data_IF_969069934163
#
_entry.id   IF_969069934163
#
_cell.length_a   1.000
_cell.length_b   1.000
_cell.length_c   1.000
_cell.angle_alpha   90.00
_cell.angle_beta   90.00
_cell.angle_gamma   90.00
#
_symmetry.space_group_name_H-M   'P 1'
#
loop_
_entity.id
_entity.type
_entity.pdbx_description
1 polymer ?
#
# COMPACT_ATOMS: atom_id res chain seq x y z
N UNK A 1 -31.36 14.69 -33.91
CA UNK A 1 -30.89 13.92 -32.51
C UNK A 1 -31.20 14.92 -31.57
N UNK A 2 -31.00 14.40 -30.36
CA UNK A 2 -31.13 14.91 -28.78
C UNK A 2 -30.59 16.22 -28.66
N UNK A 3 -29.26 16.00 -29.13
CA UNK A 3 -27.86 17.30 -29.04
C UNK A 3 -28.27 18.34 -29.98
N UNK A 4 -28.61 18.29 -31.47
CA UNK A 4 -29.47 19.22 -32.18
C UNK A 4 -30.66 19.90 -31.77
N UNK A 5 -31.48 19.16 -31.03
CA UNK A 5 -32.74 19.33 -30.63
C UNK A 5 -32.31 20.85 -29.36
N UNK A 6 -31.48 20.32 -28.85
CA UNK A 6 -30.83 21.19 -27.73
C UNK A 6 -29.85 22.76 -28.38
N UNK A 7 -29.04 22.11 -29.25
CA UNK A 7 -28.52 23.37 -30.05
C UNK A 7 -29.43 24.22 -30.42
N UNK A 8 -30.77 24.13 -30.57
CA UNK A 8 -31.60 25.49 -31.59
C UNK A 8 -32.73 25.48 -30.90
N UNK A 9 -32.23 25.67 -29.53
CA UNK A 9 -32.64 26.29 -28.22
C UNK A 9 -34.49 25.76 -28.00
N UNK A 10 -34.69 24.49 -28.53
CA UNK A 10 -36.24 23.84 -28.12
C UNK A 10 -36.54 24.00 -26.63
N UNK A 11 -37.69 23.75 -26.56
CA UNK A 11 -38.21 24.73 -25.71
C UNK A 11 -37.96 23.20 -24.67
N UNK A 12 -37.78 22.04 -25.21
CA UNK A 12 -37.98 20.77 -24.17
C UNK A 12 -36.50 21.24 -23.96
N UNK A 13 -35.57 21.71 -24.19
CA UNK A 13 -33.75 21.83 -24.23
C UNK A 13 -33.31 21.37 -22.41
N UNK A 14 -34.00 21.36 -21.97
CA UNK A 14 -33.64 21.15 -20.47
C UNK A 14 -34.10 19.46 -20.11
N UNK A 15 -35.13 19.29 -20.69
CA UNK A 15 -35.86 17.69 -20.27
C UNK A 15 -34.69 16.46 -21.42
N UNK A 16 -34.77 17.22 -22.47
CA UNK A 16 -33.86 16.66 -23.26
C UNK A 16 -32.34 16.48 -22.77
N UNK A 17 -31.26 17.56 -22.40
CA UNK A 17 -30.37 17.24 -21.75
C UNK A 17 -29.93 16.22 -20.50
N UNK A 18 -31.47 16.34 -19.57
CA UNK A 18 -31.63 15.40 -18.48
C UNK A 18 -31.69 14.35 -18.88
N UNK A 19 -32.50 13.97 -19.86
CA UNK A 19 -32.38 12.01 -20.26
C UNK A 19 -31.18 11.59 -20.94
N UNK A 20 -30.72 12.78 -21.92
CA UNK A 20 -29.13 12.54 -22.46
C UNK A 20 -28.15 12.01 -21.60
N UNK A 21 -27.92 12.92 -20.60
CA UNK A 21 -26.93 12.43 -19.07
C UNK A 21 -27.81 11.34 -18.28
N UNK A 22 -28.76 11.11 -18.21
CA UNK A 22 -29.27 9.33 -17.78
C UNK A 22 -28.75 8.57 -18.64
N UNK A 23 -29.26 8.57 -20.13
CA UNK A 23 -29.10 7.85 -21.02
C UNK A 23 -27.43 7.56 -21.09
N UNK A 24 -26.11 8.68 -20.70
CA UNK A 24 -25.40 8.12 -21.04
C UNK A 24 -24.75 7.65 -20.03
N UNK A 25 -25.38 7.69 -18.70
CA UNK A 25 -25.01 7.48 -17.05
C UNK A 25 -25.05 5.59 -17.63
N UNK A 26 -26.66 5.61 -17.81
CA UNK A 26 -26.81 4.14 -18.36
C UNK A 26 -26.31 3.46 -19.40
N UNK A 27 -25.48 3.71 -20.22
CA UNK A 27 -24.63 3.35 -21.21
C UNK A 27 -23.38 2.85 -20.42
N UNK A 28 -22.68 3.99 -19.63
CA UNK A 28 -21.54 3.53 -19.02
C UNK A 28 -21.79 2.67 -18.06
N UNK A 29 -22.84 2.62 -17.13
CA UNK A 29 -23.11 1.39 -16.19
C UNK A 29 -22.88 0.19 -17.22
N UNK A 30 -24.00 0.21 -18.51
CA UNK A 30 -23.72 -1.48 -19.26
C UNK A 30 -23.04 -1.43 -19.84
N UNK A 31 -22.00 -0.57 -19.86
CA UNK A 31 -20.57 -1.19 -20.23
C UNK A 31 -19.77 -1.51 -19.53
N UNK A 32 -19.14 -0.89 -18.08
CA UNK A 32 -18.74 -1.12 -17.09
C UNK A 32 -19.34 -2.56 -16.42
N UNK A 33 -20.28 -2.86 -16.42
CA UNK A 33 -20.98 -4.57 -15.78
C UNK A 33 -20.62 -5.47 -16.95
N UNK A 34 -20.59 -5.51 -18.22
CA UNK A 34 -20.73 -6.07 -19.22
C UNK A 34 -18.93 -6.07 -18.99
N UNK A 35 -17.95 -5.37 -19.01
CA UNK A 35 -16.00 -5.72 -18.77
C UNK A 35 -16.34 -6.33 -17.79
N UNK A 36 -16.78 -6.12 -16.25
CA UNK A 36 -16.39 -6.48 -15.34
C UNK A 36 -17.11 -8.52 -15.67
N UNK A 37 -18.42 -8.41 -15.88
CA UNK A 37 -18.66 -9.65 -15.97
C UNK A 37 -17.70 -10.76 -17.25
N UNK A 38 -17.25 -10.21 -18.44
CA UNK A 38 -16.31 -10.41 -19.35
C UNK A 38 -14.59 -11.15 -18.50
N UNK A 39 -14.34 -10.19 -17.27
CA UNK A 39 -13.27 -10.55 -16.98
C UNK A 39 -13.38 -11.60 -16.13
N UNK A 40 -14.64 -11.69 -15.31
CA UNK A 40 -15.08 -12.89 -14.25
C UNK A 40 -14.96 -13.96 -14.96
N UNK A 41 -15.25 -14.06 -16.62
CA UNK A 41 -15.65 -15.36 -17.12
C UNK A 41 -13.79 -15.92 -17.96
N UNK A 42 -12.81 -14.42 -18.20
CA UNK A 42 -12.17 -15.29 -18.77
C UNK A 42 -10.90 -15.85 -17.55
N UNK A 43 -11.44 -14.77 -16.32
CA UNK A 43 -10.65 -15.73 -14.66
C UNK A 43 -11.09 -17.18 -14.79
N UNK A 44 -12.55 -17.54 -14.99
CA UNK A 44 -13.05 -19.06 -14.59
C UNK A 44 -12.45 -19.56 -16.04
N UNK A 45 -12.27 -19.42 -16.63
CA UNK A 45 -12.20 -19.98 -18.37
C UNK A 45 -10.50 -20.56 -17.90
N UNK A 46 -9.90 -19.51 -17.67
CA UNK A 46 -8.13 -19.70 -17.53
C UNK A 46 -8.08 -20.93 -15.90
N UNK A 47 -9.14 -20.85 -15.19
CA UNK A 47 -8.63 -21.86 -14.01
C UNK A 47 -9.58 -23.06 -14.69
N UNK A 48 -10.74 -23.14 -15.18
CA UNK A 48 -10.89 -24.44 -15.80
C UNK A 48 -10.18 -24.97 -16.69
N UNK A 49 -9.32 -24.71 -17.55
CA UNK A 49 -8.69 -24.98 -18.11
C UNK A 49 -7.11 -25.20 -17.41
N UNK A 50 -6.60 -24.91 -16.81
CA UNK A 50 -5.89 -25.49 -16.00
C UNK A 50 -5.97 -26.35 -15.12
N UNK A 51 -7.10 -26.45 -14.49
CA UNK A 51 -7.82 -27.69 -13.93
C UNK A 51 -7.87 -29.14 -14.69
N UNK A 52 -8.31 -28.63 -15.88
CA UNK A 52 -8.28 -29.95 -16.88
C UNK A 52 -7.19 -30.32 -17.06
N UNK A 53 -6.21 -29.50 -17.53
CA UNK A 53 -4.61 -29.87 -17.66
C UNK A 53 -3.98 -30.43 -16.58
N UNK A 54 -4.28 -30.13 -15.33
CA UNK A 54 -3.79 -30.63 -14.29
C UNK A 54 -4.54 -32.05 -14.10
N UNK A 55 -5.57 -32.08 -14.17
CA UNK A 55 -6.38 -33.99 -13.83
C UNK A 55 -5.88 -34.76 -15.41
N UNK A 56 -5.70 -33.91 -16.27
CA UNK A 56 -5.01 -34.91 -17.35
C UNK A 56 -3.42 -35.55 -16.93
N UNK A 57 -2.91 -34.57 -16.59
CA UNK A 57 -1.27 -35.10 -16.25
C UNK A 57 -1.61 -35.83 -14.76
N UNK A 58 -2.37 -35.41 -13.63
CA UNK A 58 -2.24 -36.75 -12.78
C UNK A 58 -2.79 -38.00 -13.32
N UNK A 59 -3.81 -38.20 -14.51
CA UNK A 59 -3.76 -39.19 -14.92
C UNK A 59 -3.05 -40.17 -15.61
N UNK A 60 -2.76 -38.88 -16.38
CA UNK A 60 -0.97 -39.47 -16.91
C UNK A 60 0.16 -40.69 -16.03
N UNK A 61 0.27 -39.68 -14.57
CA UNK A 61 1.25 -39.74 -14.02
C UNK A 61 0.70 -40.95 -13.15
N UNK A 62 -0.81 -41.43 -12.89
CA UNK A 62 -1.26 -42.66 -12.36
C UNK A 62 -1.34 -43.44 -13.19
N UNK A 63 -1.36 -43.63 -14.23
CA UNK A 63 -1.15 -44.63 -15.30
C UNK A 63 0.24 -45.44 -15.76
N UNK A 64 0.97 -44.76 -15.26
CA UNK A 64 2.45 -44.96 -15.26
C UNK A 64 3.06 -45.46 -13.94
N UNK A 65 2.53 -44.83 -12.56
CA UNK A 65 2.89 -46.11 -11.40
C UNK A 65 3.00 -47.39 -11.68
N UNK A 66 1.95 -48.39 -12.29
CA UNK A 66 2.15 -49.35 -12.15
C UNK A 66 3.52 -50.11 -12.73
N UNK A 67 3.71 -49.22 -13.60
CA UNK A 67 5.14 -50.01 -14.58
C UNK A 67 6.46 -49.30 -13.87
N UNK A 68 6.58 -48.50 -12.78
CA UNK A 68 7.24 -48.26 -11.92
C UNK A 68 7.29 -49.02 -10.25
N UNK A 69 6.46 -49.60 -10.15
CA UNK A 69 5.96 -50.41 -8.87
C UNK A 69 6.23 -52.28 -9.26
N UNK A 70 6.96 -52.24 -10.63
CA UNK A 70 7.32 -54.04 -10.58
C UNK A 70 8.91 -54.17 -10.50
N UNK A 71 9.18 -54.75 -9.36
CA UNK A 71 10.20 -54.94 -8.51
C UNK A 71 11.18 -55.84 -9.45
N UNK A 72 10.57 -56.86 -10.62
CA UNK A 72 11.76 -57.93 -11.13
C UNK A 72 12.85 -57.53 -11.54
N UNK A 73 14.17 -57.62 -11.45
CA UNK A 73 15.49 -57.88 -11.81
C UNK A 73 15.70 -58.23 -13.02
N UNK A 74 15.17 -58.84 -13.11
CA UNK A 74 15.76 -60.13 -14.19
C UNK A 74 16.17 -61.68 -13.59
N UNK A 75 16.22 -62.61 -14.39
CA UNK A 75 17.58 -64.02 -14.25
C UNK A 75 18.31 -64.21 -14.46
N UNK A 76 18.54 -63.17 -16.05
CA UNK A 76 19.56 -63.72 -16.85
C UNK A 76 20.11 -61.88 -17.30
N UNK A 77 21.25 -62.26 -17.91
CA UNK A 77 21.85 -61.08 -18.39
C UNK A 77 21.17 -60.04 -19.48
N UNK A 78 20.59 -60.93 -20.47
CA UNK A 78 19.66 -60.20 -21.74
C UNK A 78 18.41 -59.76 -21.02
N UNK A 79 17.69 -60.39 -20.28
CA UNK A 79 16.55 -59.78 -19.23
C UNK A 79 17.02 -58.66 -18.42
N UNK A 80 17.78 -58.25 -18.09
CA UNK A 80 18.28 -57.01 -17.22
C UNK A 80 18.63 -56.12 -18.67
N UNK A 81 19.72 -56.24 -19.46
CA UNK A 81 20.03 -55.49 -20.83
C UNK A 81 18.18 -55.05 -21.10
N UNK A 82 17.11 -55.57 -21.20
CA UNK A 82 16.30 -55.91 -22.09
C UNK A 82 15.16 -54.50 -21.14
N UNK A 83 15.65 -54.62 -19.74
CA UNK A 83 15.04 -53.77 -18.67
C UNK A 83 15.29 -52.98 -18.51
N UNK A 84 17.20 -52.33 -18.46
CA UNK A 84 17.75 -51.28 -18.52
C UNK A 84 16.95 -50.46 -19.73
N UNK A 85 16.85 -51.37 -20.69
CA UNK A 85 16.58 -50.18 -22.30
C UNK A 85 14.90 -49.58 -22.18
N UNK A 86 14.19 -50.78 -21.55
CA UNK A 86 12.73 -50.34 -21.54
C UNK A 86 13.02 -49.42 -20.49
N UNK A 87 13.70 -48.96 -19.46
CA UNK A 87 13.76 -48.07 -18.33
C UNK A 87 13.82 -46.39 -18.95
N UNK A 88 15.00 -46.66 -19.76
CA UNK A 88 15.47 -45.64 -20.64
C UNK A 88 14.59 -44.74 -21.61
N UNK A 89 13.70 -45.80 -22.21
CA UNK A 89 12.71 -45.56 -23.17
C UNK A 89 11.67 -44.77 -22.11
N UNK A 90 11.04 -45.65 -21.00
CA UNK A 90 10.53 -44.95 -19.81
C UNK A 90 10.83 -43.03 -19.63
N UNK A 91 11.91 -43.17 -19.39
CA UNK A 91 12.44 -42.15 -18.78
C UNK A 91 12.34 -40.94 -20.33
N UNK A 92 12.74 -41.19 -21.13
CA UNK A 92 12.37 -40.33 -22.58
C UNK A 92 10.83 -39.83 -22.63
N UNK A 93 10.05 -40.99 -22.33
CA UNK A 93 8.79 -40.64 -22.33
C UNK A 93 8.42 -39.43 -21.12
N UNK A 94 8.94 -39.40 -20.15
CA UNK A 94 8.61 -38.55 -18.99
C UNK A 94 9.17 -37.70 -19.53
N UNK A 95 10.57 -37.37 -20.09
CA UNK A 95 11.38 -36.14 -20.56
C UNK A 95 10.40 -35.58 -22.02
N UNK A 96 9.81 -36.20 -22.57
CA UNK A 96 9.10 -35.53 -23.40
C UNK A 96 7.63 -34.58 -23.35
N UNK A 97 7.42 -35.09 -21.46
CA UNK A 97 6.20 -34.32 -20.79
C UNK A 97 6.63 -33.48 -19.75
N UNK A 98 7.93 -32.82 -19.93
CA UNK A 98 8.15 -31.85 -18.89
C UNK A 98 7.70 -30.46 -19.21
N UNK A 99 7.57 -30.19 -20.06
CA UNK A 99 6.75 -28.90 -20.72
C UNK A 99 5.14 -28.82 -20.36
N UNK A 100 4.97 -29.98 -19.58
CA UNK A 100 3.67 -29.74 -19.38
C UNK A 100 3.42 -29.62 -18.21
N UNK A 101 4.09 -30.65 -16.92
CA UNK A 101 4.62 -30.00 -15.85
C UNK A 101 4.88 -28.82 -15.91
N UNK A 102 5.69 -27.85 -16.39
CA UNK A 102 6.23 -26.68 -16.54
C UNK A 102 4.77 -25.57 -16.50
N UNK A 103 4.05 -26.08 -17.61
CA UNK A 103 3.00 -25.29 -17.82
C UNK A 103 1.89 -25.03 -16.66
N UNK A 104 2.05 -26.15 -15.57
CA UNK A 104 1.13 -26.60 -14.41
C UNK A 104 1.64 -25.68 -13.09
N UNK A 105 2.80 -25.09 -13.60
CA UNK A 105 3.65 -24.08 -12.37
C UNK A 105 2.99 -22.82 -12.15
N UNK A 106 2.39 -22.57 -13.62
CA UNK A 106 2.00 -20.96 -13.32
C UNK A 106 1.00 -21.10 -12.47
N UNK A 107 0.40 -19.53 -11.40
CA UNK A 107 -0.80 -19.23 -11.10
C UNK A 107 -2.21 -18.50 -11.70
N UNK A 108 -2.77 -19.54 -11.66
CA UNK A 108 -4.31 -18.60 -12.28
C UNK A 108 -4.87 -16.93 -12.72
N UNK A 109 -5.37 -16.95 -13.52
CA UNK A 109 -5.50 -15.43 -12.97
C UNK A 109 -6.40 -15.05 -12.02
N UNK A 110 -7.46 -16.36 -11.82
CA UNK A 110 -8.36 -16.12 -10.49
C UNK A 110 -7.28 -15.88 -8.80
N UNK A 111 -6.27 -16.53 -8.87
CA UNK A 111 -5.25 -16.90 -7.61
C UNK A 111 -4.48 -15.20 -8.05
N UNK A 112 -4.29 -14.31 -8.94
CA UNK A 112 -3.69 -13.56 -9.09
C UNK A 112 -4.71 -12.40 -9.00
N UNK A 113 -5.76 -12.38 -9.41
CA UNK A 113 -6.85 -11.53 -8.94
C UNK A 113 -6.95 -11.11 -7.35
N UNK A 114 -6.84 -11.98 -6.63
CA UNK A 114 -7.09 -12.69 -5.32
C UNK A 114 -6.37 -12.13 -4.69
N UNK A 115 -4.61 -12.35 -4.75
CA UNK A 115 -3.91 -11.59 -4.09
C UNK A 115 -3.71 -10.35 -4.55
N UNK A 116 -4.41 -9.59 -5.76
CA UNK A 116 -3.85 -8.41 -5.88
C UNK A 116 -5.45 -7.57 -4.93
N UNK A 117 -6.15 -8.41 -5.02
CA UNK A 117 -7.22 -7.65 -3.86
C UNK A 117 -6.84 -7.78 -2.33
N UNK A 118 -6.38 -8.76 -2.00
CA UNK A 118 -5.46 -8.62 -0.90
C UNK A 118 -4.57 -7.95 -0.54
N UNK A 119 -3.73 -7.68 -1.26
CA UNK A 119 -2.45 -6.12 -1.31
C UNK A 119 -3.33 -5.12 -1.27
N UNK A 120 -4.66 -4.66 -2.71
CA UNK A 120 -5.44 -3.89 -2.55
C UNK A 120 -6.02 -3.35 -0.64
N UNK A 121 -6.41 -4.28 -0.64
CA UNK A 121 -7.32 -4.04 0.86
C UNK A 121 -6.01 -4.11 2.15
N UNK A 122 -5.00 -4.55 1.84
CA UNK A 122 -4.19 -4.35 3.44
C UNK A 122 -3.42 -3.01 3.12
N UNK A 123 -3.51 -2.54 1.80
CA UNK A 123 -2.87 -1.08 1.16
C UNK A 123 -3.78 -0.17 2.10
N UNK A 124 -5.22 -0.24 1.71
CA UNK A 124 -5.86 0.57 2.15
C UNK A 124 -6.66 0.65 3.34
N UNK A 125 -6.39 0.09 4.40
CA UNK A 125 -6.48 -0.40 5.66
C UNK A 125 -4.78 0.55 6.29
N UNK A 126 -3.93 0.20 5.93
CA UNK A 126 -2.59 1.00 6.14
C UNK A 126 -2.78 2.27 6.10
N UNK A 127 -3.11 2.57 4.61
CA UNK A 127 -3.60 4.39 4.01
C UNK A 127 -4.65 5.08 5.34
N UNK A 128 -5.52 4.28 5.74
CA UNK A 128 -6.90 4.73 6.64
C UNK A 128 -6.30 4.98 7.82
N UNK A 129 -5.12 4.04 8.45
CA UNK A 129 -4.63 4.17 9.49
C UNK A 129 -3.56 5.04 9.38
N UNK A 130 -3.00 5.71 8.58
CA UNK A 130 -2.23 6.64 8.47
C UNK A 130 -3.27 7.95 8.33
N UNK A 131 -4.23 8.21 7.68
CA UNK A 131 -5.05 9.27 7.83
C UNK A 131 -5.45 9.74 8.69
N UNK A 132 -5.77 8.63 9.66
CA UNK A 132 -6.65 8.66 10.94
C UNK A 132 -5.80 9.06 12.43
N UNK A 133 -4.28 9.37 12.24
CA UNK A 133 -2.92 9.43 12.43
C UNK A 133 -2.97 10.76 12.31
N UNK A 134 -2.75 11.50 11.17
CA UNK A 134 -2.75 12.56 10.38
C UNK A 134 -3.62 13.46 11.30
N UNK A 135 -4.54 13.81 11.49
CA UNK A 135 -5.65 13.75 11.56
C UNK A 135 -5.80 13.96 13.30
N UNK A 136 -5.64 12.78 13.63
CA UNK A 136 -5.43 13.32 14.86
C UNK A 136 -4.13 14.35 15.58
N UNK A 137 -3.18 14.27 14.80
CA UNK A 137 -1.64 15.06 15.11
C UNK A 137 -2.15 16.51 14.68
N UNK A 138 -3.06 16.73 13.98
CA UNK A 138 -3.19 18.17 12.70
C UNK A 138 -4.18 18.09 13.93
N UNK A 139 -5.21 18.09 14.37
CA UNK A 139 -6.15 18.38 15.42
C UNK A 139 -5.48 18.52 16.85
N UNK A 140 -4.35 18.20 17.36
CA UNK A 140 -3.74 18.28 18.31
C UNK A 140 -2.94 19.60 17.99
N UNK A 141 -1.98 19.86 16.61
CA UNK A 141 -1.66 21.21 16.35
C UNK A 141 -2.34 22.53 16.70
N UNK A 142 -3.69 22.04 16.04
CA UNK A 142 -4.96 23.22 15.72
C UNK A 142 -5.41 23.43 16.94
N UNK A 143 -5.08 22.42 18.61
CA UNK A 143 -5.89 22.94 19.46
C UNK A 143 -4.24 23.62 20.24
N UNK A 144 -3.48 23.75 20.27
CA UNK A 144 -2.09 24.11 20.85
C UNK A 144 -1.95 25.55 20.16
N UNK A 145 -2.07 25.56 18.83
CA UNK A 145 -1.56 27.09 17.91
C UNK A 145 -3.20 28.07 18.36
N UNK A 146 -4.28 27.19 18.54
CA UNK A 146 -5.69 27.89 19.53
C UNK A 146 -5.00 28.37 20.70
N UNK A 147 -4.75 27.68 21.61
CA UNK A 147 -4.17 28.30 22.64
C UNK A 147 -3.16 29.13 22.88
N UNK A 148 -2.27 29.22 22.27
CA UNK A 148 -1.37 30.42 22.23
C UNK A 148 -1.46 31.61 21.46
N UNK A 149 -2.55 31.42 20.59
CA UNK A 149 -3.40 32.66 20.15
C UNK A 149 -4.15 33.29 20.90
N UNK A 150 -4.90 32.44 22.18
CA UNK A 150 -5.28 33.29 22.73
C UNK A 150 -5.26 34.04 23.92
N UNK A 151 -3.97 33.13 24.14
CA UNK A 151 -2.92 33.54 24.94
C UNK A 151 -2.12 35.02 24.55
N UNK A 152 -1.43 34.86 23.45
CA UNK A 152 -1.39 36.14 22.84
C UNK A 152 -2.22 37.26 23.22
N UNK A 153 -3.13 36.86 22.60
CA UNK A 153 -4.29 38.04 22.65
C UNK A 153 -4.43 38.41 24.21
N UNK A 154 -4.38 38.07 24.90
CA UNK A 154 -5.04 38.04 26.50
C UNK A 154 -3.84 39.54 26.67
N UNK A 155 -2.37 38.48 26.76
CA UNK A 155 -1.26 39.64 26.94
C UNK A 155 -1.07 40.80 26.17
N UNK A 156 -1.90 40.90 25.07
CA UNK A 156 -1.83 41.99 24.04
C UNK A 156 -3.10 43.46 25.20
N UNK A 157 -3.96 42.54 25.72
CA UNK A 157 -4.93 43.44 26.59
C UNK A 157 -4.17 43.89 27.86
N UNK A 158 -3.56 43.03 28.41
CA UNK A 158 -2.48 43.14 29.85
C UNK A 158 -1.96 44.13 28.92
N UNK A 159 -0.82 44.27 28.30
CA UNK A 159 -0.07 45.13 27.73
C UNK A 159 -0.67 46.59 27.97
N UNK A 160 -1.66 46.81 26.83
CA UNK A 160 -2.42 47.89 26.85
C UNK A 160 -3.34 48.21 27.94
N UNK A 161 -3.87 47.79 28.93
CA UNK A 161 -3.93 47.81 30.57
C UNK A 161 -3.14 48.62 31.31
N UNK A 162 -1.65 48.17 31.33
CA UNK A 162 -0.67 48.66 31.93
C UNK A 162 -0.13 49.71 31.31
N UNK A 163 -0.59 50.39 30.37
CA UNK A 163 0.03 51.80 29.56
C UNK A 163 -1.33 52.37 29.38
N UNK A 164 -2.09 52.13 29.91
CA UNK A 164 -3.38 52.89 29.89
C UNK A 164 -3.67 53.69 31.85
N UNK A 165 -2.49 52.90 32.58
CA UNK A 165 -2.58 53.33 33.67
C UNK A 165 -1.84 54.82 34.09
N UNK A 166 -2.31 56.04 35.05
CA UNK A 166 -1.30 56.83 34.66
C UNK A 166 -0.17 56.55 36.10
N UNK A 167 0.89 56.53 35.65
CA UNK A 167 1.91 56.06 36.39
C UNK A 167 1.96 56.95 38.03
N UNK A 168 2.36 56.98 39.16
CA UNK A 168 2.19 57.45 40.14
C UNK A 168 2.84 59.15 39.67
N UNK A 169 1.69 60.19 39.99
CA UNK A 169 3.19 61.45 39.94
C UNK A 169 4.61 61.27 40.50
N UNK A 170 5.36 61.28 40.66
CA UNK A 170 6.86 61.84 41.11
C UNK A 170 7.12 62.82 40.94
N UNK A 171 5.99 63.16 42.36
CA UNK A 171 7.32 64.43 42.15
C UNK A 171 8.44 64.89 42.68
N UNK A 172 9.58 65.86 42.46
CA UNK A 172 10.69 65.73 41.92
C UNK A 172 11.48 65.50 42.96
N UNK A 173 12.89 64.61 42.96
CA UNK A 173 14.29 65.35 43.49
C UNK A 173 14.97 64.90 42.65
N UNK A 174 15.64 65.51 41.97
CA UNK A 174 16.82 65.86 40.92
C UNK A 174 17.68 65.45 42.27
N UNK A 175 18.44 64.53 42.31
CA UNK A 175 19.86 64.16 42.86
C UNK A 175 21.10 63.83 42.11
N UNK A 176 22.00 64.23 41.54
CA UNK A 176 23.19 63.88 40.82
C UNK A 176 24.37 63.06 41.67
N UNK A 177 24.81 62.28 40.88
CA UNK A 177 25.38 61.38 40.99
C UNK A 177 25.19 60.36 41.80
N UNK A 178 25.70 58.87 41.37
CA UNK A 178 27.04 58.59 41.29
C UNK A 178 27.20 57.38 40.44
N UNK A 179 27.72 56.89 39.34
CA UNK A 179 27.72 55.59 38.43
C UNK A 179 28.89 55.09 39.20
N UNK A 180 29.00 53.70 39.94
CA UNK A 180 29.80 52.91 40.02
C UNK A 180 29.96 51.58 39.59
N UNK A 181 31.30 51.43 38.29
CA UNK A 181 32.07 50.49 38.01
C UNK A 181 31.88 49.02 38.18
N UNK A 182 31.51 49.14 36.67
CA UNK A 182 31.98 47.14 36.97
C UNK A 182 32.75 47.01 37.88
N UNK A 183 32.53 45.67 38.55
CA UNK A 183 33.58 44.30 39.26
C UNK A 183 32.37 43.22 38.88
N UNK A 184 33.35 42.49 38.13
CA UNK A 184 32.73 40.74 38.42
C UNK A 184 32.90 39.93 39.49
N UNK A 185 32.04 39.24 39.94
CA UNK A 185 32.40 38.28 40.31
C UNK A 185 30.73 37.04 39.86
N UNK A 186 31.35 35.87 39.54
CA UNK A 186 31.06 34.79 39.99
C UNK A 186 29.90 34.49 40.77
N UNK A 187 28.66 33.87 40.26
CA UNK A 187 28.31 32.19 40.49
C UNK A 187 27.27 32.06 39.85
N UNK A 188 26.97 30.49 38.70
CA UNK A 188 26.31 29.49 38.79
C UNK A 188 24.72 29.46 38.91
N UNK A 189 24.62 29.48 37.76
CA UNK A 189 22.80 28.65 37.59
C UNK A 189 23.62 27.65 36.33
N UNK A 190 22.58 26.67 36.73
CA UNK A 190 22.82 25.00 36.03
C UNK A 190 22.68 25.29 34.40
N UNK A 191 23.28 24.91 33.63
CA UNK A 191 22.80 23.96 32.84
C UNK A 191 21.47 23.63 32.12
N UNK A 192 21.01 24.33 31.17
CA UNK A 192 19.59 23.47 30.50
C UNK A 192 20.27 23.26 28.97
N UNK A 193 21.23 22.89 28.49
CA UNK A 193 21.15 22.41 26.56
C UNK A 193 19.80 22.35 26.25
N UNK A 194 19.50 23.34 25.33
CA UNK A 194 18.92 23.17 24.10
C UNK A 194 19.70 22.39 22.91
N UNK A 195 19.21 21.36 22.66
CA UNK A 195 19.48 20.73 21.38
C UNK A 195 18.72 20.68 20.69
N UNK A 196 19.06 21.72 19.41
CA UNK A 196 19.15 21.52 17.98
C UNK A 196 19.20 20.45 17.63
N UNK A 197 18.02 19.73 16.62
CA UNK A 197 18.25 18.85 15.37
C UNK A 197 16.99 17.96 15.57
N UNK A 198 15.89 18.15 14.71
CA UNK A 198 14.97 17.19 13.94
C UNK A 198 15.61 17.01 12.54
N UNK A 199 16.71 15.84 12.46
CA UNK A 199 16.97 15.76 10.77
C UNK A 199 17.72 14.55 10.95
N UNK A 200 17.25 13.13 12.02
CA UNK A 200 17.56 12.21 12.25
C UNK A 200 16.58 10.96 11.92
N UNK A 201 15.26 11.21 11.36
CA UNK A 201 14.60 9.86 10.89
C UNK A 201 14.51 9.83 9.40
N UNK A 202 15.35 10.01 8.59
CA UNK A 202 14.87 9.95 7.14
C UNK A 202 16.59 9.70 6.82
N UNK A 203 16.87 8.15 6.97
CA UNK A 203 17.96 7.41 6.47
C UNK A 203 17.80 5.71 6.59
N UNK A 204 17.78 5.27 5.60
CA UNK A 204 18.27 4.04 5.31
C UNK A 204 18.22 2.98 5.92
N UNK A 205 17.11 1.82 5.96
CA UNK A 205 17.07 0.27 6.14
C UNK A 205 16.35 0.07 4.77
N UNK A 206 17.18 -0.48 3.57
CA UNK A 206 17.00 -1.43 2.30
C UNK A 206 18.20 -1.92 2.41
N UNK A 207 17.98 -3.37 2.58
CA UNK A 207 18.69 -4.54 2.01
C UNK A 207 20.02 -5.01 2.87
N UNK A 208 19.87 -5.68 3.52
CA UNK A 208 20.82 -7.53 3.68
C UNK A 208 20.54 -8.39 4.38
N UNK A 209 19.89 -9.19 4.01
CA UNK A 209 19.94 -10.72 3.98
C UNK A 209 19.37 -12.05 3.88
N UNK A 210 19.90 -12.23 2.64
CA UNK A 210 19.81 -13.47 1.85
C UNK A 210 20.62 -14.42 2.30
N UNK A 211 20.85 -15.68 2.52
CA UNK A 211 21.59 -16.77 2.11
C UNK A 211 21.97 -17.35 3.78
N UNK A 212 22.02 -19.25 3.78
CA UNK A 212 23.13 -19.60 4.56
C UNK A 212 22.91 -20.20 5.56
N UNK A 213 22.68 -21.10 6.41
CA UNK A 213 22.52 -22.60 5.94
C UNK A 213 21.90 -24.07 7.16
N UNK A 214 21.54 -24.98 6.58
CA UNK A 214 21.43 -26.65 7.03
C UNK A 214 21.59 -26.43 8.79
N UNK A 215 20.65 -27.70 9.07
CA UNK A 215 21.49 -28.55 10.03
C UNK A 215 20.55 -29.02 11.01
N UNK A 216 19.33 -29.78 11.12
CA UNK A 216 19.04 -30.77 12.08
C UNK A 216 17.49 -31.50 11.75
#
# INVERSE_FOLDING_TARGET
TGRQLINQDHFLSNEIKEKIRVLEQRKKLLDDTWENRRFIYEQNLDTQMFKREADLLENWIVSREPTLHDGKLGESIPQVEDFIRKHEDFEKTIQAQEDKFHALRRITLLERAFQKQQEAEMAARQAEKERVERERLEARKRKEVQRITDERRREGERRQGREQRPGPEHNGATELADTPRYSQDSDSISNLQKSSSISSLFGDRLNRKGRNATGL
#
